data_IF_516475252810
#
_entry.id   IF_516475252810
#
_cell.length_a   1.000
_cell.length_b   1.000
_cell.length_c   1.000
_cell.angle_alpha   90.00
_cell.angle_beta   90.00
_cell.angle_gamma   90.00
#
_symmetry.space_group_name_H-M   'P 1'
#
loop_
_entity.id
_entity.type
_entity.pdbx_description
1 polymer ?
#
# COMPACT_ATOMS: atom_id res chain seq x y z
N UNK A 1 -34.42 -25.06 27.88
CA UNK A 1 -33.65 -25.07 26.11
C UNK A 1 -33.39 -23.13 26.09
N UNK A 2 -32.44 -23.22 26.82
CA UNK A 2 -31.89 -21.37 27.11
C UNK A 2 -30.63 -20.65 26.82
N UNK A 3 -29.75 -21.85 26.36
CA UNK A 3 -28.28 -21.78 26.46
C UNK A 3 -27.11 -21.54 25.24
N UNK A 4 -28.49 -22.03 24.01
CA UNK A 4 -27.70 -21.64 22.85
C UNK A 4 -27.51 -20.59 22.16
N UNK A 5 -28.81 -19.17 22.57
CA UNK A 5 -27.86 -18.32 21.64
C UNK A 5 -27.16 -16.92 22.02
N UNK A 6 -26.46 -17.45 23.28
CA UNK A 6 -25.22 -16.38 23.94
C UNK A 6 -24.05 -16.71 22.82
N UNK A 7 -23.79 -18.10 22.21
CA UNK A 7 -22.14 -18.17 21.78
C UNK A 7 -22.28 -17.51 19.95
N UNK A 8 -23.80 -17.45 19.53
CA UNK A 8 -23.91 -17.22 17.95
C UNK A 8 -23.47 -15.53 18.14
N UNK A 9 -23.80 -14.78 18.99
CA UNK A 9 -23.40 -13.49 19.26
C UNK A 9 -22.06 -12.65 18.84
N UNK A 10 -20.96 -13.53 19.62
CA UNK A 10 -19.39 -13.38 20.01
C UNK A 10 -18.70 -14.10 18.67
N UNK A 11 -19.28 -14.29 17.56
CA UNK A 11 -18.62 -14.70 16.66
C UNK A 11 -18.49 -13.29 15.22
N UNK A 12 -19.19 -12.58 15.04
CA UNK A 12 -19.54 -11.79 14.38
C UNK A 12 -19.04 -10.25 14.57
N UNK A 13 -17.80 -9.89 15.13
CA UNK A 13 -17.59 -8.80 14.99
C UNK A 13 -16.07 -8.63 14.86
N UNK A 14 -15.29 -9.99 14.25
CA UNK A 14 -13.95 -10.10 13.58
C UNK A 14 -13.70 -9.48 12.27
N UNK A 15 -15.10 -9.00 11.63
CA UNK A 15 -15.11 -9.42 9.49
C UNK A 15 -15.03 -7.27 9.89
N UNK A 16 -15.10 -6.55 10.51
CA UNK A 16 -14.99 -5.02 10.46
C UNK A 16 -13.51 -4.75 10.06
N UNK A 17 -12.97 -5.06 9.95
CA UNK A 17 -11.03 -4.89 10.43
C UNK A 17 -10.37 -4.73 9.31
N UNK A 18 -10.48 -4.75 7.98
CA UNK A 18 -10.18 -5.39 7.00
C UNK A 18 -9.27 -4.08 6.29
N UNK A 19 -10.00 -2.79 6.78
CA UNK A 19 -9.68 -1.79 5.84
C UNK A 19 -9.25 -0.66 6.69
N UNK A 20 -8.55 -0.68 7.85
CA UNK A 20 -7.66 0.38 8.85
C UNK A 20 -6.16 -0.48 8.36
N UNK A 21 -5.88 1.13 7.40
CA UNK A 21 -4.25 0.39 7.75
C UNK A 21 -3.78 -0.20 8.77
N UNK A 22 -2.09 -0.26 8.56
CA UNK A 22 -1.25 -0.64 9.43
C UNK A 22 -0.53 0.85 10.23
N UNK A 23 -0.89 0.92 10.91
CA UNK A 23 0.31 1.85 11.78
C UNK A 23 1.33 1.58 11.83
N UNK A 24 3.03 2.27 11.30
CA UNK A 24 4.01 2.25 11.41
C UNK A 24 4.63 3.30 11.94
N UNK A 25 5.54 3.44 13.07
CA UNK A 25 6.33 4.38 13.34
C UNK A 25 7.42 4.21 12.42
N UNK A 26 7.76 5.80 12.15
CA UNK A 26 8.71 6.34 11.19
C UNK A 26 9.76 7.27 11.61
N UNK A 27 10.88 7.97 11.80
CA UNK A 27 11.45 8.66 11.58
C UNK A 27 10.62 10.17 11.74
N UNK A 28 10.08 10.17 11.11
CA UNK A 28 9.07 11.45 10.80
C UNK A 28 7.53 11.35 12.01
N UNK A 29 7.18 9.99 12.03
CA UNK A 29 6.38 9.86 13.44
C UNK A 29 5.69 8.62 12.97
N UNK A 30 4.38 8.54 13.08
CA UNK A 30 3.23 7.48 12.45
C UNK A 30 2.96 8.16 11.64
N UNK A 31 2.74 6.57 10.56
CA UNK A 31 2.40 6.47 9.50
C UNK A 31 1.64 5.59 9.24
N UNK A 32 0.33 5.46 8.06
CA UNK A 32 -0.71 4.62 8.10
C UNK A 32 0.17 3.66 6.58
N UNK A 33 0.28 2.12 6.65
CA UNK A 33 0.20 1.77 5.24
C UNK A 33 -0.84 0.90 5.22
N UNK A 34 -1.54 0.70 3.74
CA UNK A 34 -2.89 0.18 3.79
C UNK A 34 -2.47 -0.37 2.12
N UNK A 35 -3.23 -1.65 2.15
CA UNK A 35 -3.51 -2.38 1.08
C UNK A 35 -4.64 -1.43 -0.14
N UNK A 36 -4.05 -0.99 -1.16
CA UNK A 36 -5.62 -1.18 -1.84
C UNK A 36 -5.94 -1.73 -3.43
N UNK A 37 -6.38 -2.20 -3.24
CA UNK A 37 -6.43 -3.63 -4.36
C UNK A 37 -7.12 -3.45 -5.43
N UNK A 38 -7.43 -1.88 -5.43
CA UNK A 38 -8.49 -1.69 -6.84
C UNK A 38 -7.14 -0.26 -7.39
N UNK A 39 -6.23 -0.34 -6.80
CA UNK A 39 -5.29 0.60 -7.36
C UNK A 39 -4.55 0.32 -8.73
N UNK A 40 -4.98 0.60 -9.42
CA UNK A 40 -3.86 0.31 -11.32
C UNK A 40 -2.77 1.09 -11.17
N UNK A 41 -1.62 0.60 -10.96
CA UNK A 41 0.02 0.34 -11.41
C UNK A 41 -0.07 0.57 -12.98
N UNK A 42 0.97 0.58 -13.63
CA UNK A 42 1.02 0.94 -15.41
C UNK A 42 2.46 -0.10 -15.22
N UNK A 43 2.99 -0.69 -15.65
CA UNK A 43 4.91 -1.10 -16.32
C UNK A 43 5.15 -0.75 -17.29
N UNK A 44 6.33 -0.53 -17.74
CA UNK A 44 6.30 -0.52 -19.33
C UNK A 44 6.55 -1.86 -19.54
N UNK A 45 6.47 -2.32 -20.34
CA UNK A 45 6.80 -3.60 -21.22
C UNK A 45 8.35 -3.19 -21.48
N UNK A 46 9.19 -4.69 -21.23
CA UNK A 46 10.48 -4.17 -21.29
C UNK A 46 11.06 -4.61 -22.44
N UNK A 47 10.32 -5.42 -23.74
CA UNK A 47 10.95 -5.92 -24.85
C UNK A 47 9.95 -5.69 -25.87
N UNK A 48 9.20 -4.15 -26.05
CA UNK A 48 8.66 -3.88 -27.65
C UNK A 48 9.89 -3.84 -28.49
N UNK A 49 9.77 -4.87 -29.41
CA UNK A 49 10.79 -4.34 -30.57
C UNK A 49 10.77 -3.06 -31.22
N UNK A 50 12.33 -2.51 -31.43
CA UNK A 50 12.45 -1.17 -31.96
C UNK A 50 11.50 -0.54 -33.15
N UNK A 51 10.84 0.37 -32.39
CA UNK A 51 9.30 0.67 -33.23
C UNK A 51 7.81 0.17 -33.10
N UNK A 52 8.05 -0.76 -31.71
CA UNK A 52 6.79 -1.20 -31.64
C UNK A 52 6.30 -0.16 -30.42
N UNK A 53 4.92 0.13 -30.30
CA UNK A 53 3.57 0.96 -29.32
C UNK A 53 4.68 0.06 -28.28
N UNK A 54 5.62 0.90 -27.11
CA UNK A 54 5.28 0.21 -25.25
C UNK A 54 3.71 0.21 -25.16
N UNK A 55 2.97 0.00 -24.97
CA UNK A 55 1.46 -0.36 -24.35
C UNK A 55 2.06 -0.52 -23.00
N UNK A 56 1.74 0.15 -22.08
CA UNK A 56 1.54 -0.05 -20.40
C UNK A 56 0.61 -1.54 -19.73
N UNK A 57 1.59 -2.63 -19.30
CA UNK A 57 0.38 -3.55 -18.84
C UNK A 57 -0.32 -3.02 -17.37
N UNK A 58 -1.60 -2.83 -16.91
CA UNK A 58 -2.10 -2.63 -15.88
C UNK A 58 -1.78 -3.98 -14.61
N UNK A 59 -1.19 -3.58 -13.89
CA UNK A 59 -1.42 -4.40 -12.68
C UNK A 59 -2.55 -3.65 -11.57
N UNK A 60 -2.91 -4.78 -10.97
CA UNK A 60 -4.03 -4.40 -9.55
C UNK A 60 -3.38 -4.69 -8.22
N UNK A 61 -3.63 -3.92 -7.39
CA UNK A 61 -3.32 -3.78 -5.84
C UNK A 61 -1.96 -3.00 -5.35
N UNK A 62 -1.89 -2.35 -4.49
CA UNK A 62 -0.48 -1.34 -4.16
C UNK A 62 -0.74 -1.31 -2.41
N UNK A 63 0.28 -0.97 -1.84
CA UNK A 63 0.32 -0.11 -0.90
C UNK A 63 0.47 1.39 -1.34
N UNK A 64 -0.43 1.42 0.26
CA UNK A 64 -0.80 3.55 -0.06
C UNK A 64 -0.39 3.76 1.28
N UNK A 65 0.62 5.07 1.15
CA UNK A 65 0.85 5.13 2.44
C UNK A 65 0.46 6.90 2.79
N UNK A 66 -0.22 6.98 4.17
CA UNK A 66 -1.08 8.21 4.34
C UNK A 66 -0.57 8.42 6.17
N UNK A 67 -1.12 9.60 6.11
CA UNK A 67 -1.14 10.37 7.73
C UNK A 67 -1.97 9.20 8.29
N UNK A 68 -2.27 9.41 9.88
CA UNK A 68 -3.03 8.56 10.61
C UNK A 68 -4.65 9.26 10.51
N UNK A 69 -4.48 10.50 9.72
CA UNK A 69 -5.86 11.24 9.51
C UNK A 69 -7.12 10.73 8.25
N UNK A 70 -5.90 9.64 7.53
CA UNK A 70 -6.13 9.67 6.32
C UNK A 70 -5.42 10.04 5.52
N UNK A 71 -5.20 11.28 5.89
CA UNK A 71 -4.42 12.13 4.36
C UNK A 71 -3.54 11.83 3.79
N UNK A 72 -3.14 12.44 2.43
CA UNK A 72 -2.24 11.98 1.60
C UNK A 72 -0.78 13.21 2.21
N UNK A 73 -0.11 12.44 2.01
CA UNK A 73 1.51 12.32 2.03
C UNK A 73 2.16 13.46 1.31
N UNK A 74 2.92 14.85 1.46
CA UNK A 74 3.40 15.56 0.53
C UNK A 74 4.55 15.05 -0.10
N UNK A 75 5.41 15.99 -0.89
CA UNK A 75 6.08 15.49 -1.98
C UNK A 75 7.70 15.05 -0.95
N UNK A 76 7.66 16.07 -0.30
CA UNK A 76 8.76 16.33 0.58
C UNK A 76 8.74 15.39 1.46
N UNK A 77 7.69 14.28 1.98
CA UNK A 77 6.99 12.79 2.94
C UNK A 77 7.66 11.95 2.39
N UNK A 78 9.12 11.91 0.84
CA UNK A 78 9.66 10.69 0.10
C UNK A 78 9.91 9.54 1.03
N UNK A 79 11.04 10.01 2.15
CA UNK A 79 11.85 9.43 2.84
C UNK A 79 11.06 8.53 3.72
N UNK A 80 10.10 9.20 4.74
CA UNK A 80 9.46 8.66 5.55
C UNK A 80 8.64 8.02 4.96
N UNK A 81 7.40 7.53 3.67
CA UNK A 81 6.59 7.18 3.31
C UNK A 81 7.62 5.95 2.65
N UNK A 82 9.09 5.93 2.03
CA UNK A 82 9.92 4.78 1.88
C UNK A 82 9.94 4.37 3.42
N UNK A 83 10.04 4.65 4.32
CA UNK A 83 10.46 4.10 5.96
C UNK A 83 9.35 3.49 6.13
N UNK A 84 7.98 3.71 6.04
CA UNK A 84 6.90 3.37 6.89
C UNK A 84 6.84 2.03 5.86
N UNK A 85 7.11 2.06 4.37
CA UNK A 85 7.10 0.84 3.43
C UNK A 85 7.94 -0.24 4.01
N UNK A 86 9.22 0.01 4.27
CA UNK A 86 10.22 -0.50 4.15
C UNK A 86 10.16 -1.34 5.90
N UNK A 87 9.50 -0.75 6.52
CA UNK A 87 9.24 -1.82 8.24
C UNK A 87 7.70 -2.24 7.60
N UNK A 88 6.77 -1.79 7.42
CA UNK A 88 5.74 -2.67 7.47
C UNK A 88 6.22 -4.26 6.28
N UNK A 89 6.73 -4.26 5.22
CA UNK A 89 7.25 -5.32 4.62
C UNK A 89 8.30 -5.98 5.01
N UNK A 90 8.99 -5.21 6.00
CA UNK A 90 10.01 -6.31 6.67
C UNK A 90 9.45 -6.66 8.08
N UNK A 91 8.18 -6.13 8.55
CA UNK A 91 8.07 -6.97 9.44
C UNK A 91 7.07 -8.61 9.18
N UNK A 92 7.25 -8.19 7.52
CA UNK A 92 6.24 -9.76 6.94
C UNK A 92 7.33 -10.67 6.47
N UNK A 93 8.81 -10.40 6.43
CA UNK A 93 9.95 -11.07 5.97
C UNK A 93 10.12 -10.60 4.33
N UNK A 94 9.53 -9.28 4.07
CA UNK A 94 9.76 -9.28 2.47
C UNK A 94 10.23 -7.65 2.62
N UNK A 95 10.21 -7.93 1.23
CA UNK A 95 10.98 -6.53 1.02
C UNK A 95 9.79 -5.20 -0.12
N UNK A 96 10.45 -4.27 -0.28
CA UNK A 96 9.73 -3.31 -0.85
C UNK A 96 10.10 -3.03 -2.66
N UNK A 97 9.40 -3.08 -3.51
CA UNK A 97 9.35 -3.46 -4.82
C UNK A 97 9.98 -1.37 -5.45
N UNK A 98 11.12 -1.42 -5.07
CA UNK A 98 11.89 0.33 -5.01
C UNK A 98 11.14 0.88 -6.38
N UNK A 99 11.50 -0.02 -7.33
CA UNK A 99 11.44 0.30 -8.69
C UNK A 99 10.00 0.66 -9.04
N UNK A 100 8.18 0.40 -8.10
CA UNK A 100 7.12 0.36 -8.39
C UNK A 100 7.20 1.91 -7.09
N UNK A 101 7.98 2.38 -6.53
CA UNK A 101 7.55 3.18 -5.05
C UNK A 101 7.26 5.04 -6.43
N UNK A 102 6.00 5.27 -5.82
CA UNK A 102 5.86 6.58 -6.91
C UNK A 102 4.69 7.22 -5.77
N UNK A 103 5.17 8.48 -6.43
CA UNK A 103 3.85 9.73 -5.72
C UNK A 103 2.93 10.09 -6.92
N UNK A 104 1.59 10.57 -6.89
CA UNK A 104 1.16 10.86 -7.54
C UNK A 104 0.47 12.23 -6.63
N UNK A 105 -0.08 13.27 -7.02
CA UNK A 105 -0.64 14.53 -7.04
C UNK A 105 -1.73 14.29 -8.02
N UNK A 106 -2.54 14.86 -7.29
CA UNK A 106 -4.01 15.37 -7.75
C UNK A 106 -4.13 17.08 -8.00
N UNK A 107 -4.73 17.50 -8.82
CA UNK A 107 -4.55 19.01 -9.29
C UNK A 107 -5.95 19.62 -7.98
N UNK A 108 -6.52 18.64 -7.20
CA UNK A 108 -8.11 18.88 -6.22
C UNK A 108 -6.42 19.20 -4.61
N UNK A 109 -5.54 19.06 -4.94
CA UNK A 109 -4.43 18.84 -3.72
C UNK A 109 -4.05 17.78 -3.11
N UNK A 110 -5.00 16.99 -3.67
CA UNK A 110 -4.66 15.31 -2.46
C UNK A 110 -3.53 14.64 -2.89
N UNK A 111 -2.85 13.69 -2.26
CA UNK A 111 -1.87 13.05 -2.98
C UNK A 111 -1.34 11.82 -2.36
N UNK A 112 -0.54 11.01 -2.61
CA UNK A 112 -0.30 9.67 -2.65
C UNK A 112 1.08 9.05 -2.82
N UNK A 113 1.50 8.85 -1.86
CA UNK A 113 3.08 7.41 -2.00
C UNK A 113 2.56 6.16 -2.15
N UNK A 114 2.67 5.61 -3.19
CA UNK A 114 2.46 4.22 -3.05
C UNK A 114 3.44 3.01 -3.57
N UNK A 115 3.73 1.91 -3.50
CA UNK A 115 4.35 1.08 -3.91
C UNK A 115 3.64 0.32 -4.80
N UNK A 116 4.19 -0.97 -5.36
CA UNK A 116 3.57 -2.86 -5.28
C UNK A 116 3.56 -3.62 -4.00
N UNK A 117 2.72 -4.78 -3.80
CA UNK A 117 2.60 -5.51 -2.33
C UNK A 117 4.37 -5.48 -2.55
N UNK A 118 4.12 -5.80 -1.29
CA UNK A 118 5.44 -6.47 -0.80
C UNK A 118 5.91 -7.74 -1.60
N UNK A 119 7.28 -8.18 -1.63
CA UNK A 119 7.75 -8.86 -2.74
C UNK A 119 9.11 -10.08 -1.88
N UNK A 120 9.04 -11.26 -2.29
CA UNK A 120 9.83 -11.86 -1.27
C UNK A 120 11.15 -11.97 -2.21
N UNK A 121 11.54 -10.98 -2.85
CA UNK A 121 12.86 -10.69 -3.40
C UNK A 121 13.72 -9.75 -2.99
N UNK A 122 15.18 -9.85 -3.95
CA UNK A 122 15.88 -8.28 -3.51
C UNK A 122 15.24 -6.81 -3.72
N UNK A 123 15.46 -5.91 -3.13
CA UNK A 123 14.68 -4.84 -3.36
C UNK A 123 16.00 -4.24 -4.87
N UNK A 124 15.41 -4.66 -6.21
CA UNK A 124 15.96 -3.95 -7.20
C UNK A 124 15.75 -2.66 -7.46
#
# INVERSE_FOLDING_TARGET
MKKRALLAALLSLSACTADTGVAVETSAGSLLVRPDPDMTRYQPVPDAPAGGAIQPFPEFGALVVTRPDGSGLPLDAREAALEALTIYCGQRGQVVPIADFSYRGRLDGSSTWSAAPCSEGPAD
#
